data_IF_596018263097
#
_entry.id   IF_596018263097
#
_cell.length_a   1.000
_cell.length_b   1.000
_cell.length_c   1.000
_cell.angle_alpha   90.00
_cell.angle_beta   90.00
_cell.angle_gamma   90.00
#
_symmetry.space_group_name_H-M   'P 1'
#
loop_
_entity.id
_entity.type
_entity.pdbx_description
1 polymer ?
#
# COMPACT_ATOMS: atom_id res chain seq x y z
N UNK A 1 -2.62 8.67 7.60
CA UNK A 1 -1.79 8.73 6.41
C UNK A 1 -0.81 8.20 6.07
N UNK A 2 -0.46 7.62 5.30
CA UNK A 2 0.69 6.63 5.06
C UNK A 2 2.04 7.56 5.03
N UNK A 3 1.71 9.00 5.05
CA UNK A 3 3.18 9.86 5.02
C UNK A 3 3.38 10.38 6.06
N UNK A 4 2.59 9.41 7.49
CA UNK A 4 2.98 9.13 9.07
C UNK A 4 3.85 8.54 9.36
N UNK A 5 5.20 9.23 9.88
CA UNK A 5 6.35 8.55 9.85
C UNK A 5 6.20 7.02 11.01
N UNK A 6 5.01 7.12 11.67
CA UNK A 6 5.20 5.84 12.78
C UNK A 6 4.12 4.59 11.93
N UNK A 7 3.49 5.14 10.67
CA UNK A 7 2.99 4.40 9.63
C UNK A 7 3.76 3.61 8.52
N UNK A 8 4.24 4.53 7.97
CA UNK A 8 5.26 4.19 7.17
C UNK A 8 6.32 2.66 7.79
N UNK A 9 7.07 2.92 9.53
CA UNK A 9 7.85 2.39 10.18
C UNK A 9 7.34 0.55 10.49
N UNK A 10 5.82 1.26 10.58
CA UNK A 10 4.96 -0.37 10.86
C UNK A 10 4.42 -1.16 9.51
N UNK A 11 4.96 -0.26 8.31
CA UNK A 11 4.38 -0.99 7.04
C UNK A 11 5.51 -1.94 6.94
N UNK A 12 6.37 -1.19 6.98
CA UNK A 12 8.39 -1.93 6.47
C UNK A 12 8.11 -3.18 7.88
N UNK A 13 7.96 -2.81 9.03
CA UNK A 13 7.82 -3.89 10.05
C UNK A 13 6.93 -4.73 10.10
N UNK A 14 5.38 -4.70 9.33
CA UNK A 14 4.50 -6.00 9.22
C UNK A 14 4.84 -6.41 7.54
N UNK A 15 5.35 -5.71 6.56
CA UNK A 15 5.53 -6.50 6.01
C UNK A 15 6.73 -6.71 5.51
N UNK A 16 8.42 -6.96 6.52
CA UNK A 16 9.06 -7.57 6.33
C UNK A 16 10.31 -6.26 5.22
N UNK A 17 9.19 -5.34 4.52
CA UNK A 17 10.37 -4.58 3.94
C UNK A 17 10.72 -3.74 4.18
N UNK A 18 12.48 -3.29 3.73
CA UNK A 18 13.41 -2.02 3.89
C UNK A 18 13.05 -0.88 3.00
N UNK A 19 13.64 0.39 2.64
CA UNK A 19 13.37 1.25 2.25
C UNK A 19 13.64 1.35 0.96
N UNK A 20 14.90 0.40 1.18
CA UNK A 20 15.61 0.37 0.22
C UNK A 20 15.14 -0.89 -0.84
N UNK A 21 14.76 -1.83 -0.26
CA UNK A 21 14.02 -3.45 -1.20
C UNK A 21 13.19 -2.44 -1.82
N UNK A 22 11.73 -1.47 -0.57
CA UNK A 22 10.91 -0.99 -1.11
C UNK A 22 10.82 -0.26 -2.57
N UNK A 23 12.18 0.22 -2.84
CA UNK A 23 12.45 1.14 -4.07
C UNK A 23 13.29 -0.31 -5.20
N UNK A 24 13.26 -0.76 -4.50
CA UNK A 24 13.96 -1.88 -6.09
C UNK A 24 12.80 -2.84 -6.26
N UNK A 25 12.00 -3.12 -5.77
CA UNK A 25 11.27 -3.93 -5.66
C UNK A 25 9.42 -3.12 -6.22
N UNK A 26 9.72 -1.87 -6.10
CA UNK A 26 8.16 -0.91 -6.42
C UNK A 26 7.54 -1.49 -7.61
N UNK A 27 8.07 -1.88 -8.51
CA UNK A 27 7.77 -2.89 -9.87
C UNK A 27 7.17 -4.39 -9.34
N UNK A 28 7.34 -4.78 -8.57
CA UNK A 28 6.94 -6.29 -8.50
C UNK A 28 5.31 -6.57 -8.15
N UNK A 29 5.33 -7.26 -8.41
CA UNK A 29 3.75 -7.35 -7.85
C UNK A 29 3.02 -7.71 -6.39
N UNK A 30 4.33 -8.60 -6.12
CA UNK A 30 4.20 -8.83 -4.51
C UNK A 30 4.24 -7.93 -3.84
N UNK A 31 5.43 -6.92 -4.07
CA UNK A 31 5.39 -5.64 -3.50
C UNK A 31 3.89 -4.44 -3.47
N UNK A 32 3.54 -4.79 -4.44
CA UNK A 32 1.86 -3.72 -4.65
C UNK A 32 0.73 -4.13 -3.93
N UNK A 33 1.38 -5.78 -3.85
CA UNK A 33 0.18 -5.86 -3.43
C UNK A 33 0.11 -6.29 -1.68
N UNK A 34 1.16 -6.05 -1.10
CA UNK A 34 1.78 -5.61 0.36
C UNK A 34 1.18 -4.80 1.21
N UNK A 35 1.28 -3.41 -0.25
CA UNK A 35 1.07 -1.87 -0.10
C UNK A 35 -0.69 -1.70 -0.11
N UNK A 36 -1.10 -2.71 -1.10
CA UNK A 36 -2.47 -2.31 -1.09
C UNK A 36 -3.25 -3.13 0.08
N UNK A 37 -2.71 -4.48 1.09
CA UNK A 37 -2.98 -5.02 1.86
C UNK A 37 -2.90 -4.30 3.18
N UNK A 38 -1.93 -3.60 3.27
CA UNK A 38 -1.91 -2.29 4.09
C UNK A 38 -2.96 -1.23 4.10
N UNK A 39 -3.18 -0.86 3.36
CA UNK A 39 -3.83 0.69 2.93
C UNK A 39 -5.16 -0.51 3.18
N UNK A 40 -5.88 -1.31 3.02
CA UNK A 40 -7.14 -1.93 2.82
C UNK A 40 -7.44 -2.40 4.29
N UNK A 41 -6.19 -2.79 5.02
CA UNK A 41 -6.34 -2.74 6.74
C UNK A 41 -6.63 -1.56 7.67
N UNK A 42 -6.90 -0.60 6.76
CA UNK A 42 -7.14 0.29 7.25
C UNK A 42 -7.26 1.91 6.46
N UNK A 43 -8.97 1.64 6.60
CA UNK A 43 -10.19 2.74 6.15
C UNK A 43 -9.23 4.21 5.60
N UNK A 44 -9.15 5.03 6.52
CA UNK A 44 -8.50 6.26 6.40
C UNK A 44 -7.35 6.23 5.90
N UNK A 45 -6.81 5.13 5.56
CA UNK A 45 -5.23 5.55 4.77
C UNK A 45 -5.64 4.85 3.21
N UNK A 46 -6.63 4.11 3.00
CA UNK A 46 -7.29 3.68 1.69
C UNK A 46 -7.67 5.25 1.25
N UNK A 47 -8.69 5.89 2.09
CA UNK A 47 -9.22 6.76 1.05
C UNK A 47 -8.01 8.24 1.54
N UNK A 48 -7.07 8.33 1.91
CA UNK A 48 -5.64 9.02 1.65
C UNK A 48 -4.86 9.03 0.26
N UNK A 49 -4.99 6.79 0.50
CA UNK A 49 -4.03 6.93 -0.80
C UNK A 49 -5.01 7.45 -2.40
N UNK A 50 -6.51 6.72 -1.96
CA UNK A 50 -7.28 7.08 -3.22
C UNK A 50 -7.03 8.98 -3.34
N UNK A 51 -7.65 9.85 -2.67
CA UNK A 51 -7.17 11.03 -2.75
C UNK A 51 -6.06 11.41 -3.60
N UNK A 52 -5.11 11.06 -3.17
CA UNK A 52 -3.31 11.34 -3.40
C UNK A 52 -2.98 10.96 -4.73
N UNK A 53 -3.72 10.05 -5.36
CA UNK A 53 -4.01 9.23 -6.47
C UNK A 53 -4.69 9.95 -7.50
N UNK A 54 -5.98 10.59 -6.62
CA UNK A 54 -6.92 11.02 -7.70
C UNK A 54 -7.83 10.10 -8.36
N UNK A 55 -8.08 8.54 -7.39
CA UNK A 55 -8.96 7.72 -8.05
C UNK A 55 -10.20 7.14 -7.02
N UNK A 56 -10.85 6.32 -7.21
CA UNK A 56 -11.94 6.22 -5.86
C UNK A 56 -11.09 4.95 -5.47
N UNK A 57 -11.22 5.06 -3.98
CA UNK A 57 -11.24 3.85 -2.93
C UNK A 57 -11.11 2.58 -3.02
N UNK A 58 -12.76 1.97 -3.83
CA UNK A 58 -13.19 1.14 -4.42
C UNK A 58 -12.24 0.16 -5.23
N UNK A 59 -11.54 1.35 -6.43
CA UNK A 59 -10.76 1.03 -7.60
C UNK A 59 -9.78 0.33 -6.62
N UNK A 60 -8.93 0.94 -5.74
CA UNK A 60 -7.76 0.21 -4.84
C UNK A 60 -8.13 -1.02 -4.31
N UNK A 61 -9.36 -1.37 -3.67
CA UNK A 61 -9.82 -2.19 -3.46
C UNK A 61 -9.69 -3.31 -4.04
N UNK A 62 -10.68 -3.10 -5.53
CA UNK A 62 -10.37 -4.18 -6.27
C UNK A 62 -9.50 -4.29 -7.23
N UNK A 63 -8.37 -3.38 -7.15
CA UNK A 63 -6.60 -3.60 -7.84
C UNK A 63 -6.11 -4.70 -6.62
N UNK A 64 -6.15 -4.79 -5.39
CA UNK A 64 -6.06 -5.76 -4.34
C UNK A 64 -6.51 -6.98 -5.15
N UNK A 65 -7.37 -7.21 -5.07
CA UNK A 65 -8.05 -8.33 -5.70
C UNK A 65 -7.93 -9.05 -7.10
N UNK A 66 -7.33 -8.11 -8.24
CA UNK A 66 -7.08 -8.40 -9.27
C UNK A 66 -5.38 -8.81 -9.64
N UNK A 67 -4.76 -7.98 -8.96
CA UNK A 67 -3.38 -8.21 -8.59
C UNK A 67 -2.64 -9.35 -8.25
N UNK A 68 -2.51 -10.57 -8.65
CA UNK A 68 -2.22 -11.87 -8.24
C UNK A 68 -2.74 -13.02 -9.00
N UNK A 69 -3.77 -12.62 -9.78
CA UNK A 69 -4.68 -13.67 -10.46
C UNK A 69 -3.74 -13.43 -11.99
#
# INVERSE_FOLDING_TARGET
MLSDSARAHRFLDLTGLTPEILRETVGDVATQRAVLDFLCAHEPDLLAAAESLGVEPSLLASMRDRIGQ
#
